data_IF_741914684757
#
_entry.id   IF_741914684757
#
_cell.length_a   1.000
_cell.length_b   1.000
_cell.length_c   1.000
_cell.angle_alpha   90.00
_cell.angle_beta   90.00
_cell.angle_gamma   90.00
#
_symmetry.space_group_name_H-M   'P 1'
#
loop_
_entity.id
_entity.type
_entity.pdbx_description
1 polymer ?
#
# COMPACT_ATOMS: atom_id res chain seq x y z
N UNK A 1 -37.96 -10.42 -11.82
CA UNK A 1 -37.06 -8.95 -12.00
C UNK A 1 -35.68 -9.17 -11.84
N UNK A 2 -34.91 -9.05 -12.54
CA UNK A 2 -33.28 -9.13 -12.72
C UNK A 2 -32.58 -8.32 -11.76
N UNK A 3 -32.29 -8.78 -10.60
CA UNK A 3 -31.40 -7.85 -9.54
C UNK A 3 -30.38 -7.26 -10.75
N UNK A 4 -30.12 -6.01 -11.22
CA UNK A 4 -28.85 -5.80 -11.79
C UNK A 4 -27.67 -5.48 -10.61
N UNK A 5 -27.06 -6.38 -11.29
CA UNK A 5 -25.49 -7.25 -10.77
C UNK A 5 -24.84 -5.61 -10.81
N UNK A 6 -24.72 -5.01 -9.49
CA UNK A 6 -23.63 -3.82 -9.03
C UNK A 6 -22.74 -4.44 -10.13
N UNK A 7 -22.65 -2.69 -10.35
CA UNK A 7 -20.58 -2.64 -11.10
C UNK A 7 -19.68 -2.77 -10.06
N UNK A 8 -18.66 -3.85 -10.53
CA UNK A 8 -17.50 -3.47 -9.37
C UNK A 8 -17.29 -2.44 -8.98
N UNK A 9 -16.62 -2.21 -7.54
CA UNK A 9 -15.78 -0.78 -7.38
C UNK A 9 -14.63 -0.59 -8.06
N UNK A 10 -13.45 -2.09 -7.98
CA UNK A 10 -12.37 -1.62 -9.29
C UNK A 10 -12.14 -2.91 -9.61
N UNK A 11 -10.90 -3.37 -10.40
CA UNK A 11 -10.68 -4.49 -11.17
C UNK A 11 -9.07 -4.36 -11.16
N UNK A 12 -8.62 -5.56 -11.46
CA UNK A 12 -6.75 -5.51 -11.61
C UNK A 12 -6.38 -5.72 -12.62
N UNK A 13 -5.55 -4.88 -13.35
CA UNK A 13 -5.07 -5.03 -14.61
C UNK A 13 -3.33 -4.71 -14.51
N UNK A 14 -2.37 -4.55 -15.73
CA UNK A 14 -1.22 -4.22 -15.64
C UNK A 14 -1.09 -2.86 -15.60
N UNK A 15 -0.11 -2.24 -14.34
CA UNK A 15 0.58 -1.12 -13.60
C UNK A 15 1.43 -0.60 -14.86
N UNK A 16 1.24 0.80 -14.85
CA UNK A 16 2.15 1.89 -15.45
C UNK A 16 3.23 1.80 -14.25
N UNK A 17 3.45 1.50 -13.17
CA UNK A 17 4.10 2.08 -11.87
C UNK A 17 4.93 0.75 -11.72
N UNK A 18 4.22 -0.36 -11.52
CA UNK A 18 4.84 -1.78 -11.14
C UNK A 18 4.02 -2.53 -11.31
N UNK A 19 4.15 -3.76 -11.90
CA UNK A 19 3.65 -5.10 -12.23
C UNK A 19 2.00 -5.09 -12.39
N UNK A 20 1.46 -5.34 -11.44
CA UNK A 20 0.13 -5.18 -11.60
C UNK A 20 -0.75 -4.14 -11.03
N UNK A 21 -1.70 -3.48 -10.94
CA UNK A 21 -2.54 -2.37 -10.45
C UNK A 21 -4.02 -2.13 -10.05
N UNK A 22 -4.54 -1.46 -9.27
CA UNK A 22 -6.09 -1.80 -8.66
C UNK A 22 -6.40 -0.76 -9.66
N UNK A 23 -7.65 -0.74 -10.46
CA UNK A 23 -7.96 0.58 -11.11
C UNK A 23 -9.79 0.38 -10.91
N UNK A 24 -9.77 1.97 -10.62
CA UNK A 24 -11.83 1.88 -10.52
C UNK A 24 -12.09 1.77 -12.05
N UNK A 25 -13.20 0.54 -11.08
CA UNK A 25 -14.01 0.39 -12.48
C UNK A 25 -15.39 0.81 -12.42
N UNK A 26 -15.77 1.50 -11.37
CA UNK A 26 -16.70 2.93 -11.80
C UNK A 26 -16.15 4.35 -11.12
N UNK A 27 -16.72 5.33 -10.81
CA UNK A 27 -16.96 6.73 -9.78
C UNK A 27 -16.91 6.32 -8.48
N UNK A 28 -15.48 6.55 -7.86
CA UNK A 28 -15.30 6.33 -6.31
C UNK A 28 -15.63 7.60 -5.56
N UNK A 29 -16.75 7.55 -4.48
CA UNK A 29 -16.46 9.45 -4.36
C UNK A 29 -15.19 9.22 -2.70
N UNK A 30 -15.08 10.29 -2.58
CA UNK A 30 -14.32 10.73 -1.45
C UNK A 30 -15.16 10.18 -0.42
N UNK A 31 -13.72 9.42 0.48
CA UNK A 31 -14.32 8.33 2.08
C UNK A 31 -15.23 7.55 1.49
N UNK A 32 -15.18 7.07 0.34
CA UNK A 32 -15.45 5.46 0.03
C UNK A 32 -14.46 4.76 0.07
N UNK A 33 -15.11 3.55 1.47
CA UNK A 33 -14.52 1.92 1.30
C UNK A 33 -13.84 2.04 0.11
N UNK A 34 -12.70 1.30 -0.19
CA UNK A 34 -12.86 0.16 -1.58
C UNK A 34 -12.52 -0.88 -1.05
N UNK A 35 -11.49 -1.39 -0.57
CA UNK A 35 -11.57 -2.71 -0.37
C UNK A 35 -10.62 -2.66 1.33
N UNK A 36 -10.80 -3.95 2.01
CA UNK A 36 -9.69 -3.78 3.31
C UNK A 36 -8.48 -5.16 2.50
N UNK A 37 -7.34 -4.42 3.46
CA UNK A 37 -6.42 -4.93 3.61
C UNK A 37 -6.16 -6.57 4.17
N UNK A 38 -6.59 -7.52 3.69
CA UNK A 38 -6.52 -8.96 3.77
C UNK A 38 -5.11 -9.66 3.93
N UNK A 39 -4.96 -10.84 4.98
CA UNK A 39 -4.08 -12.06 4.81
C UNK A 39 -3.44 -12.48 6.34
N UNK A 40 -2.89 -13.19 6.25
CA UNK A 40 -2.58 -13.52 7.57
C UNK A 40 -2.09 -12.75 8.55
N UNK A 41 -2.67 -13.13 10.15
CA UNK A 41 -2.05 -12.29 10.50
C UNK A 41 -0.75 -12.75 11.72
N UNK A 42 0.08 -12.21 11.78
CA UNK A 42 1.07 -12.79 12.56
C UNK A 42 1.69 -11.76 13.23
N UNK A 43 2.30 -11.71 14.42
CA UNK A 43 2.93 -11.30 15.30
C UNK A 43 4.43 -10.76 14.58
N UNK A 44 5.22 -9.43 15.06
CA UNK A 44 6.53 -8.58 14.72
C UNK A 44 6.89 -9.70 14.46
N UNK A 45 7.64 -10.66 16.01
CA UNK A 45 8.82 -11.61 15.62
C UNK A 45 8.71 -12.94 14.67
N UNK A 46 7.44 -13.39 14.26
CA UNK A 46 6.96 -14.09 13.01
C UNK A 46 7.32 -13.52 11.91
N UNK A 47 7.11 -11.85 11.69
CA UNK A 47 6.91 -11.09 10.33
C UNK A 47 8.80 -11.20 9.86
N UNK A 48 9.48 -10.67 11.17
CA UNK A 48 10.85 -10.80 11.29
C UNK A 48 11.50 -12.20 11.06
N UNK A 49 11.35 -13.45 11.59
CA UNK A 49 11.72 -14.42 10.81
C UNK A 49 11.64 -14.66 9.27
N UNK A 50 10.34 -14.82 8.99
CA UNK A 50 9.80 -14.77 7.19
C UNK A 50 10.55 -14.03 6.40
N UNK A 51 10.83 -12.58 7.22
CA UNK A 51 11.11 -11.45 6.16
C UNK A 51 12.54 -11.29 6.61
N UNK A 52 13.27 -11.68 6.93
CA UNK A 52 14.88 -11.01 7.07
C UNK A 52 15.52 -10.28 6.24
N UNK A 53 15.75 -8.78 5.96
CA UNK A 53 16.16 -8.21 5.07
C UNK A 53 17.28 -8.17 4.87
N UNK A 54 18.36 -9.02 5.54
CA UNK A 54 19.92 -9.17 5.12
C UNK A 54 19.77 -10.36 4.05
N UNK A 55 18.81 -11.28 4.22
CA UNK A 55 19.23 -12.17 3.34
C UNK A 55 17.89 -12.08 1.89
N UNK A 56 16.77 -11.46 1.94
CA UNK A 56 16.27 -11.18 1.26
C UNK A 56 16.49 -9.73 -0.10
N UNK A 57 16.80 -10.63 -0.87
CA UNK A 57 17.02 -9.07 -2.48
C UNK A 57 15.41 -8.54 -2.56
N UNK A 58 14.68 -8.49 -1.66
CA UNK A 58 13.50 -7.71 -1.71
C UNK A 58 12.29 -7.44 -0.60
N UNK A 59 12.41 -6.16 -0.07
CA UNK A 59 11.52 -5.85 1.09
C UNK A 59 10.03 -6.64 0.39
N UNK A 60 9.90 -6.49 1.73
CA UNK A 60 8.63 -7.26 2.20
C UNK A 60 7.02 -5.89 1.78
N UNK A 61 6.75 -5.90 0.46
CA UNK A 61 5.93 -4.97 -0.45
C UNK A 61 4.48 -5.45 0.66
N UNK A 62 4.25 -6.88 1.24
CA UNK A 62 3.00 -7.13 1.39
C UNK A 62 2.71 -6.79 2.88
N UNK A 63 3.80 -6.71 3.91
CA UNK A 63 3.71 -6.71 5.23
C UNK A 63 3.15 -5.26 5.61
N UNK A 64 1.92 -5.23 6.49
CA UNK A 64 1.04 -4.09 6.89
C UNK A 64 0.85 -4.21 8.60
N UNK A 65 1.20 -3.25 9.18
CA UNK A 65 1.25 -3.18 10.46
C UNK A 65 -0.10 -2.16 11.04
N UNK A 66 -0.50 -3.36 11.97
CA UNK A 66 -2.27 -2.81 12.66
C UNK A 66 -1.87 -2.07 13.50
N UNK A 67 -1.27 -2.62 14.89
CA UNK A 67 -0.87 -2.74 15.67
C UNK A 67 0.48 -2.86 16.35
N UNK A 68 1.28 -2.91 17.97
CA UNK A 68 2.36 -3.32 18.38
C UNK A 68 2.39 -4.24 18.26
N UNK A 69 1.42 -5.58 18.29
CA UNK A 69 1.79 -7.02 18.33
C UNK A 69 1.18 -7.44 17.01
N UNK A 70 0.78 -6.76 16.26
CA UNK A 70 0.07 -7.34 15.28
C UNK A 70 0.42 -6.86 13.42
N UNK A 71 1.04 -7.77 12.49
CA UNK A 71 1.13 -7.25 11.43
C UNK A 71 0.14 -8.46 10.55
N UNK A 72 -0.36 -7.98 9.56
CA UNK A 72 -1.04 -8.67 8.51
C UNK A 72 0.06 -8.93 6.99
N UNK A 73 0.22 -9.88 7.01
CA UNK A 73 1.24 -10.54 5.91
C UNK A 73 -0.19 -10.75 4.35
N UNK A 74 0.10 -9.89 3.45
CA UNK A 74 -0.40 -9.86 1.92
C UNK A 74 -0.34 -10.90 1.40
N UNK A 75 0.59 -11.19 1.41
CA UNK A 75 1.35 -12.31 0.58
C UNK A 75 0.85 -13.61 0.82
N UNK A 76 0.34 -14.43 2.19
CA UNK A 76 0.00 -15.07 2.37
C UNK A 76 -1.83 -15.10 2.54
N UNK A 77 -2.72 -15.65 1.98
CA UNK A 77 -3.86 -15.55 1.91
C UNK A 77 -4.87 -14.43 2.02
N UNK A 78 -3.79 -13.28 1.15
CA UNK A 78 -4.31 -11.82 1.00
C UNK A 78 -4.74 -11.53 -0.13
N UNK A 79 -5.49 -10.77 -0.40
CA UNK A 79 -6.70 -10.34 -1.14
C UNK A 79 -5.91 -9.29 -2.32
N UNK A 80 -7.03 -8.66 -3.24
CA UNK A 80 -6.27 -7.58 -4.57
C UNK A 80 -6.03 -6.26 -3.62
N UNK A 81 -6.17 -6.32 -2.48
CA UNK A 81 -5.50 -4.85 -1.46
C UNK A 81 -3.71 -5.19 -1.70
N UNK A 82 -3.07 -5.74 -1.80
CA UNK A 82 -1.48 -6.27 -1.64
C UNK A 82 -1.11 -5.50 -3.49
N UNK A 83 -2.08 -5.64 -4.02
CA UNK A 83 -1.69 -5.02 -5.19
C UNK A 83 -2.02 -3.48 -6.05
N UNK A 84 -2.30 -2.58 -4.84
CA UNK A 84 -2.73 -1.52 -4.36
C UNK A 84 -0.93 -0.23 -4.69
N UNK A 85 -0.82 0.11 -5.57
CA UNK A 85 0.65 0.35 -6.04
C UNK A 85 1.20 2.01 -4.99
N UNK A 86 1.99 2.19 -4.74
CA UNK A 86 2.62 3.60 -4.02
C UNK A 86 2.29 4.63 -4.98
N UNK A 87 1.88 5.67 -4.35
CA UNK A 87 2.13 7.10 -5.21
C UNK A 87 2.55 7.80 -3.87
N UNK A 88 3.56 8.90 -3.93
CA UNK A 88 3.73 10.12 -4.15
C UNK A 88 2.42 11.24 -3.31
N UNK A 89 1.65 11.31 -4.53
CA UNK A 89 0.42 11.78 -4.56
C UNK A 89 -0.74 10.87 -4.37
N UNK A 90 -1.04 10.26 -3.74
CA UNK A 90 -1.92 9.19 -3.47
C UNK A 90 -3.42 9.55 -3.95
N UNK A 91 -3.99 9.10 -4.22
CA UNK A 91 -5.59 8.93 -4.53
C UNK A 91 -6.63 8.49 -3.30
N UNK A 92 -5.78 7.25 -2.67
CA UNK A 92 -6.38 6.27 -1.76
C UNK A 92 -5.37 6.62 -0.24
N UNK A 93 -6.22 6.55 0.76
CA UNK A 93 -5.14 6.16 2.14
C UNK A 93 -5.54 4.65 2.87
N UNK A 94 -4.87 4.52 4.01
CA UNK A 94 -4.97 3.31 4.27
C UNK A 94 -5.57 3.82 5.69
N UNK A 95 -7.13 2.98 6.18
CA UNK A 95 -6.94 3.81 7.43
C UNK A 95 -7.57 2.01 8.52
N UNK A 96 -6.55 2.38 9.85
CA UNK A 96 -7.37 1.22 10.57
C UNK A 96 -8.43 1.51 11.39
N UNK A 97 -9.11 0.15 11.44
CA UNK A 97 -10.47 0.69 12.24
C UNK A 97 -10.76 -1.16 12.52
N UNK A 98 -11.07 -1.02 14.43
CA UNK A 98 -11.17 -1.79 14.60
C UNK A 98 -9.85 -2.91 14.73
N UNK A 99 -9.09 -3.10 14.75
CA UNK A 99 -7.90 -3.75 13.91
C UNK A 99 -7.99 -4.18 13.04
N UNK A 100 -7.98 -3.68 11.85
CA UNK A 100 -8.81 -4.18 10.44
C UNK A 100 -8.08 -2.89 9.61
N UNK A 101 -7.81 -2.98 8.52
CA UNK A 101 -6.68 -1.75 7.79
C UNK A 101 -7.84 -2.46 6.39
N UNK A 102 -8.48 -0.66 6.26
CA UNK A 102 -9.00 -0.39 4.79
C UNK A 102 -8.63 0.42 4.30
N UNK A 103 -8.82 0.18 3.14
CA UNK A 103 -8.16 1.14 1.43
C UNK A 103 -9.69 2.23 1.42
N UNK A 104 -9.56 3.36 1.88
CA UNK A 104 -10.51 4.80 1.22
C UNK A 104 -9.94 5.67 0.40
N UNK A 105 -11.05 5.81 -0.26
CA UNK A 105 -10.39 6.75 -1.16
C UNK A 105 -10.25 8.33 -0.79
N UNK A 106 -9.24 9.01 -0.94
CA UNK A 106 -9.30 10.57 -0.10
C UNK A 106 -9.66 11.62 -1.14
N UNK A 107 -9.77 11.31 -2.65
CA UNK A 107 -10.76 12.45 -3.11
C UNK A 107 -11.34 11.46 -4.25
N UNK A 108 -12.14 12.20 -4.94
CA UNK A 108 -13.30 11.89 -6.17
C UNK A 108 -12.50 10.53 -7.02
N UNK A 109 -12.85 9.43 -7.16
CA UNK A 109 -11.39 8.50 -8.51
C UNK A 109 -12.73 8.45 -9.94
N UNK A 110 -11.92 8.41 -10.52
CA UNK A 110 -12.79 7.86 -11.81
C UNK A 110 -12.58 6.76 -12.46
N UNK A 111 -13.63 6.30 -13.26
CA UNK A 111 -13.05 4.98 -13.58
C UNK A 111 -12.33 4.70 -14.75
N UNK A 112 -11.14 3.78 -14.77
CA UNK A 112 -9.87 3.82 -15.16
C UNK A 112 -8.17 4.45 -14.53
N UNK A 113 -8.77 5.19 -13.48
CA UNK A 113 -7.78 5.69 -12.71
C UNK A 113 -7.50 4.55 -12.03
N UNK A 114 -6.13 4.42 -12.07
CA UNK A 114 -5.17 3.81 -11.01
C UNK A 114 -4.99 3.79 -9.34
N UNK A 115 -5.78 3.14 -8.28
CA UNK A 115 -5.40 3.26 -7.07
C UNK A 115 -4.52 3.11 -6.57
N UNK A 116 -4.09 4.24 -5.74
CA UNK A 116 -2.61 4.24 -5.35
C UNK A 116 -2.88 5.32 -3.93
N UNK A 117 -1.74 4.77 -2.64
CA UNK A 117 -2.00 4.99 -1.61
C UNK A 117 0.24 5.64 -1.21
N UNK A 118 0.48 6.03 0.01
CA UNK A 118 2.10 6.42 0.29
C UNK A 118 1.90 5.66 1.19
N UNK A 119 2.99 4.24 1.32
CA UNK A 119 3.09 3.20 1.49
C UNK A 119 3.22 3.92 3.32
N UNK A 120 4.52 4.94 3.16
CA UNK A 120 4.22 5.11 4.61
C UNK A 120 5.78 4.58 5.27
N UNK A 121 6.76 4.02 3.83
CA UNK A 121 7.87 3.35 4.74
C UNK A 121 8.65 4.25 5.38
N UNK A 122 9.23 3.66 6.21
CA UNK A 122 9.96 4.41 7.39
C UNK A 122 11.37 4.18 7.31
N UNK A 123 12.20 5.24 7.22
CA UNK A 123 13.78 5.16 7.23
C UNK A 123 14.41 4.57 8.23
N UNK A 124 15.13 3.23 8.21
CA UNK A 124 15.53 2.76 9.36
C UNK A 124 17.07 2.73 9.03
N UNK A 125 18.01 3.97 9.37
CA UNK A 125 19.50 3.97 8.92
C UNK A 125 19.44 4.86 8.11
N UNK A 126 21.01 4.88 8.06
CA UNK A 126 21.38 5.42 6.55
C UNK A 126 21.67 4.77 5.01
N UNK A 127 21.21 5.86 4.47
CA UNK A 127 20.60 5.12 2.80
C UNK A 127 22.45 4.85 2.31
N UNK A 128 22.48 3.76 1.93
CA UNK A 128 23.66 3.49 0.98
C UNK A 128 22.76 3.60 -0.35
N UNK A 129 23.67 3.87 -1.43
CA UNK A 129 23.34 4.12 -3.40
C UNK A 129 22.38 2.91 -3.22
N UNK A 130 22.68 1.54 -2.78
CA UNK A 130 22.05 0.53 -3.11
C UNK A 130 20.62 0.23 -2.67
N UNK A 131 20.63 0.70 -1.77
CA UNK A 131 18.92 1.42 -1.05
C UNK A 131 18.50 1.77 -1.93
N UNK A 132 19.19 3.51 -2.55
CA UNK A 132 18.30 4.46 -3.04
C UNK A 132 17.45 3.73 -4.17
N UNK A 133 18.74 3.00 -4.67
CA UNK A 133 18.14 2.28 -6.16
C UNK A 133 16.69 1.31 -5.74
N UNK A 134 17.38 0.70 -4.92
CA UNK A 134 16.41 -0.45 -4.12
C UNK A 134 14.54 0.15 -4.00
N UNK A 135 14.96 1.10 -3.47
CA UNK A 135 13.30 2.04 -3.02
C UNK A 135 13.00 2.79 -3.84
N UNK A 136 13.49 3.20 -5.23
CA UNK A 136 13.40 3.99 -6.34
C UNK A 136 12.30 4.36 -6.46
N UNK A 137 11.61 5.53 -6.37
CA UNK A 137 9.90 5.69 -6.74
C UNK A 137 9.51 5.81 -8.10
N UNK A 138 8.87 5.34 -8.64
CA UNK A 138 8.09 5.44 -10.09
C UNK A 138 6.28 5.42 -10.83
N UNK A 139 6.20 6.19 -9.60
CA UNK A 139 4.79 6.38 -9.26
C UNK A 139 4.57 7.52 -10.19
N UNK A 140 5.49 8.74 -11.07
CA UNK A 140 5.40 8.87 -12.23
C UNK A 140 4.26 10.72 -11.70
N UNK A 141 4.52 10.38 -10.46
CA UNK A 141 3.75 12.10 -10.04
C UNK A 141 4.64 12.87 -10.17
N UNK A 142 4.40 14.34 -10.23
CA UNK A 142 5.15 15.93 -10.46
C UNK A 142 5.69 15.92 -9.23
N UNK A 143 5.02 15.67 -8.20
CA UNK A 143 5.42 15.89 -6.82
C UNK A 143 6.11 14.61 -5.96
N UNK A 144 6.95 13.66 -7.13
CA UNK A 144 7.33 12.56 -6.60
C UNK A 144 8.60 13.10 -5.75
N UNK A 145 8.49 12.36 -4.44
CA UNK A 145 9.86 12.51 -3.90
C UNK A 145 11.42 11.74 -4.27
N UNK A 146 10.82 11.18 -5.34
CA UNK A 146 12.43 9.58 -5.55
C UNK A 146 12.45 8.50 -5.50
N UNK A 147 11.81 8.10 -4.08
CA UNK A 147 11.62 7.38 -3.12
C UNK A 147 10.31 7.26 -2.65
N UNK A 148 10.08 5.50 -2.27
CA UNK A 148 8.86 5.20 -1.72
C UNK A 148 9.11 5.39 -0.33
N UNK A 149 10.42 5.60 0.25
CA UNK A 149 10.66 6.02 1.76
C UNK A 149 9.92 7.02 1.93
N UNK A 150 9.74 7.24 3.80
CA UNK A 150 9.74 8.46 3.80
C UNK A 150 10.57 9.37 4.33
N UNK A 151 10.94 10.71 4.28
CA UNK A 151 12.20 11.22 4.80
C UNK A 151 11.69 10.82 6.61
N UNK A 152 13.07 10.86 7.14
CA UNK A 152 13.12 10.58 8.68
C UNK A 152 12.14 11.93 9.40
N UNK A 153 11.54 11.66 10.15
CA UNK A 153 11.14 12.43 11.09
C UNK A 153 12.55 12.74 11.88
N UNK A 154 12.87 13.86 11.72
CA UNK A 154 13.90 14.35 12.88
C UNK A 154 13.64 14.22 14.48
N UNK A 155 13.38 13.63 15.32
CA UNK A 155 12.88 13.29 16.49
C UNK A 155 12.77 15.18 17.08
N UNK A 156 11.69 15.63 16.90
CA UNK A 156 11.78 17.03 17.71
C UNK A 156 11.85 16.60 19.39
N UNK A 157 13.14 16.76 20.07
CA UNK A 157 13.05 16.44 21.12
C UNK A 157 12.54 18.21 21.66
N UNK A 158 11.59 17.50 22.52
CA UNK A 158 11.05 18.32 23.29
C UNK A 158 11.35 17.63 24.68
#
# INVERSE_FOLDING_TARGET
MAEGKKKPLYKVRKSGIQGRGVFAARKLRKGQRVIEYAGERISNKEADLRYDDEKMKRHHTFLFTVDGKTVIDGAVGGNDAKLINHSCDPNCEAVIEKKRIFIYALKTIHPGDELVYDYQYERTGENDEEMEKFYKCRCGSENCRGTIMKKSKKRSRR
#
